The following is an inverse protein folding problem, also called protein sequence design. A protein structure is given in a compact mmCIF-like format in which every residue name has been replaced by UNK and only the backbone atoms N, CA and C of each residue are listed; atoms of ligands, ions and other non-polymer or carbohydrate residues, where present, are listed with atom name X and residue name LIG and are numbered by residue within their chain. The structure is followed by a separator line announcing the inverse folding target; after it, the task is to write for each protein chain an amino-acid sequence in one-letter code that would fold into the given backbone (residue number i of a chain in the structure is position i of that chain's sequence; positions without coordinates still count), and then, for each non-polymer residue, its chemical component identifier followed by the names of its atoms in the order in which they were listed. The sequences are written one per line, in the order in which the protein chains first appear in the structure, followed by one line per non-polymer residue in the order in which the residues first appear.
data_IF_549046677029
#
_entry.id   IF_549046677029
#
_cell.length_a   1.000
_cell.length_b   1.000
_cell.length_c   1.000
_cell.angle_alpha   90.00
_cell.angle_beta   90.00
_cell.angle_gamma   90.00
#
_symmetry.space_group_name_H-M   'P 1'
#
loop_
_entity.id
_entity.type
_entity.pdbx_description
1 polymer ?
#
# COMPACT_ATOMS: atom_id res chain seq x y z
N UNK A 1 -1.17 8.54 -21.30
CA UNK A 1 -1.83 8.10 -19.56
C UNK A 1 -1.21 8.90 -18.36
N UNK A 2 -1.61 9.64 -17.51
CA UNK A 2 -1.19 10.54 -16.09
C UNK A 2 -1.05 10.16 -15.21
N UNK A 3 -0.27 8.95 -14.66
CA UNK A 3 -0.24 8.12 -13.22
C UNK A 3 -0.03 9.17 -11.98
N UNK A 4 -1.28 9.31 -10.93
CA UNK A 4 -0.71 10.49 -10.14
C UNK A 4 -0.22 9.52 -9.30
N UNK A 5 0.87 9.77 -8.36
CA UNK A 5 1.36 9.23 -7.16
C UNK A 5 0.37 9.58 -6.04
N UNK A 6 0.14 8.84 -5.53
CA UNK A 6 -0.47 8.84 -4.11
C UNK A 6 0.10 10.57 -3.47
N UNK A 7 -0.79 10.72 -2.36
CA UNK A 7 -2.55 10.76 -2.41
C UNK A 7 -2.52 11.52 -3.50
N UNK A 8 -3.96 11.11 -4.24
CA UNK A 8 -4.94 11.36 -5.45
C UNK A 8 -4.96 12.97 -5.81
N UNK A 9 -5.07 13.32 -4.76
CA UNK A 9 -5.66 15.02 -4.39
C UNK A 9 -5.36 14.87 -2.96
N UNK A 10 -5.57 16.23 -2.36
CA UNK A 10 -5.82 16.48 -0.90
C UNK A 10 -7.12 16.77 -0.08
N UNK A 11 -8.16 17.11 -1.68
CA UNK A 11 -9.35 17.21 -0.97
C UNK A 11 -10.26 16.10 -2.24
N UNK A 12 -11.40 16.29 -1.87
CA UNK A 12 -12.54 15.17 -2.88
C UNK A 12 -12.83 16.47 -3.74
N UNK A 13 -12.84 17.60 -3.79
CA UNK A 13 -13.30 18.65 -4.10
C UNK A 13 -11.97 18.33 -5.81
N UNK A 14 -10.91 18.77 -5.83
CA UNK A 14 -10.04 18.56 -6.37
C UNK A 14 -10.15 17.25 -7.35
N UNK A 15 -10.60 16.58 -6.57
CA UNK A 15 -10.24 14.43 -7.05
C UNK A 15 -11.45 14.43 -8.16
N UNK A 16 -12.43 15.16 -7.89
CA UNK A 16 -14.11 15.41 -8.67
C UNK A 16 -13.42 16.19 -10.02
N UNK A 17 -12.82 17.07 -9.72
CA UNK A 17 -12.18 18.44 -10.64
C UNK A 17 -11.77 17.85 -11.69
N UNK A 18 -10.62 17.13 -11.27
CA UNK A 18 -9.06 16.07 -11.93
C UNK A 18 -10.38 15.36 -12.73
N UNK A 19 -10.73 14.27 -12.39
CA UNK A 19 -12.37 13.33 -13.05
C UNK A 19 -13.33 13.91 -14.10
N UNK A 20 -13.41 15.37 -13.72
CA UNK A 20 -14.18 16.16 -14.81
C UNK A 20 -13.41 16.23 -16.25
N UNK A 21 -12.52 17.18 -15.39
CA UNK A 21 -11.62 17.35 -16.38
C UNK A 21 -10.90 15.96 -17.41
N UNK A 22 -10.62 15.09 -16.84
CA UNK A 22 -9.89 14.10 -18.18
C UNK A 22 -11.29 13.20 -18.93
N UNK A 23 -12.77 13.77 -18.21
CA UNK A 23 -13.79 13.24 -18.84
C UNK A 23 -13.74 14.03 -20.10
N UNK A 24 -13.70 15.69 -19.24
CA UNK A 24 -13.97 16.47 -20.79
C UNK A 24 -12.75 16.58 -21.97
N UNK A 25 -11.58 16.44 -21.28
CA UNK A 25 -10.68 15.78 -22.37
C UNK A 25 -10.33 14.94 -23.51
N UNK A 26 -11.54 13.62 -22.64
CA UNK A 26 -11.39 12.70 -23.49
C UNK A 26 -9.80 11.58 -22.70
N UNK A 27 -9.72 11.69 -22.06
CA UNK A 27 -8.18 11.18 -21.73
C UNK A 27 -8.67 9.70 -20.33
N UNK A 28 -7.68 8.75 -20.42
CA UNK A 28 -7.60 7.92 -19.17
C UNK A 28 -7.20 8.48 -18.04
N UNK A 29 -7.59 8.83 -16.77
CA UNK A 29 -7.48 9.04 -15.78
C UNK A 29 -6.91 7.94 -14.58
N UNK A 30 -5.82 7.93 -14.30
CA UNK A 30 -5.51 6.66 -13.03
C UNK A 30 -4.63 6.95 -12.26
N UNK A 31 -4.88 6.37 -11.06
CA UNK A 31 -4.22 6.40 -10.23
C UNK A 31 -3.43 5.01 -9.48
N UNK A 32 -2.00 5.43 -9.32
CA UNK A 32 -1.26 4.39 -9.00
C UNK A 32 -1.48 3.66 -7.88
N UNK A 33 -2.01 2.14 -7.87
CA UNK A 33 -2.61 1.48 -7.00
C UNK A 33 -1.21 0.38 -7.03
N UNK A 34 -0.42 0.25 -7.43
CA UNK A 34 0.50 -0.44 -7.29
C UNK A 34 0.94 -2.05 -6.74
N UNK A 35 0.70 -1.72 -5.14
CA UNK A 35 0.29 -2.57 -4.46
C UNK A 35 -1.05 -4.10 -4.46
N UNK A 36 -1.56 -3.48 -5.31
CA UNK A 36 -2.85 -4.71 -6.27
C UNK A 36 -2.15 -5.62 -6.58
N UNK A 37 -0.30 -5.46 -6.90
CA UNK A 37 0.45 -6.71 -7.56
C UNK A 37 1.51 -7.01 -6.95
N UNK A 38 1.58 -6.49 -5.08
CA UNK A 38 2.33 -7.40 -4.59
C UNK A 38 1.82 -8.67 -3.92
N UNK A 39 2.79 -9.20 -3.93
CA UNK A 39 2.96 -11.20 -4.23
C UNK A 39 2.23 -11.61 -2.58
N UNK A 40 2.08 -11.06 -1.75
CA UNK A 40 1.93 -11.01 -0.53
C UNK A 40 0.22 -11.40 -0.94
N UNK A 41 -0.51 -9.95 -1.50
CA UNK A 41 -1.85 -9.65 -1.65
C UNK A 41 -2.52 -10.61 -2.91
N UNK A 42 -1.30 -11.00 -3.76
CA UNK A 42 -2.13 -11.73 -5.27
C UNK A 42 -2.30 -13.24 -4.81
N UNK A 43 -1.49 -13.59 -3.79
CA UNK A 43 -1.37 -14.88 -2.73
C UNK A 43 -2.57 -14.90 -1.86
N UNK A 44 -3.00 -13.90 -1.39
CA UNK A 44 -4.25 -14.06 -0.35
C UNK A 44 -5.86 -13.96 -1.31
N UNK A 45 -5.20 -13.00 -2.48
CA UNK A 45 -6.28 -12.88 -3.52
C UNK A 45 -6.96 -14.72 -4.34
N UNK A 46 -5.78 -15.29 -4.66
CA UNK A 46 -5.78 -16.80 -4.69
C UNK A 46 -6.31 -17.63 -4.09
N UNK A 47 -5.58 -17.74 -2.59
CA UNK A 47 -6.46 -17.81 -1.14
C UNK A 47 -7.84 -18.28 -1.30
N UNK A 48 -8.93 -16.87 -1.27
CA UNK A 48 -9.70 -16.09 -1.26
C UNK A 48 -10.61 -16.90 -2.40
N UNK A 49 -10.01 -16.84 -3.50
CA UNK A 49 -10.84 -16.92 -4.79
C UNK A 49 -11.28 -18.52 -5.34
N UNK A 50 -10.33 -19.30 -4.38
CA UNK A 50 -10.41 -20.87 -4.52
C UNK A 50 -11.13 -21.42 -2.89
N UNK A 51 -11.85 -20.65 -2.17
CA UNK A 51 -12.62 -20.77 -1.56
C UNK A 51 -11.76 -21.79 0.09
N UNK A 52 -10.39 -21.68 -0.48
CA UNK A 52 -9.95 -22.46 0.98
C UNK A 52 -9.93 -22.43 2.26
N UNK A 53 -10.22 -21.24 2.42
CA UNK A 53 -10.67 -20.64 4.50
C UNK A 53 -12.24 -20.21 4.41
N UNK A 54 -12.91 -20.62 3.51
CA UNK A 54 -14.39 -20.37 3.47
C UNK A 54 -14.90 -19.05 3.37
N UNK A 55 -15.92 -18.81 4.42
CA UNK A 55 -16.72 -17.86 4.78
C UNK A 55 -15.73 -16.96 5.58
N UNK A 56 -15.09 -15.68 4.92
CA UNK A 56 -14.28 -15.27 5.60
C UNK A 56 -14.74 -13.95 6.63
N UNK A 57 -14.89 -14.17 8.03
CA UNK A 57 -14.72 -13.64 9.39
C UNK A 57 -14.29 -12.55 9.32
N UNK A 58 -12.92 -12.61 9.14
CA UNK A 58 -11.50 -11.38 9.56
C UNK A 58 -10.98 -11.08 8.94
N UNK A 59 -10.68 -10.05 8.59
CA UNK A 59 -9.21 -9.80 7.83
C UNK A 59 -8.78 -8.97 8.30
N UNK A 60 -7.11 -8.80 9.02
CA UNK A 60 -6.49 -7.75 9.48
C UNK A 60 -5.15 -7.59 8.28
N UNK A 61 -4.86 -5.80 8.59
CA UNK A 61 -3.95 -5.62 7.58
C UNK A 61 -2.86 -4.73 8.03
N UNK A 62 -1.90 -5.00 9.00
CA UNK A 62 -0.81 -4.02 8.96
C UNK A 62 0.45 -3.74 8.07
N UNK A 63 0.91 -2.69 8.43
CA UNK A 63 2.08 -1.50 8.02
C UNK A 63 2.81 -0.95 8.64
N UNK A 64 3.51 -1.68 9.42
CA UNK A 64 3.58 -1.39 10.80
C UNK A 64 5.73 -0.95 10.77
N UNK A 65 6.02 -0.36 10.93
CA UNK A 65 7.27 0.07 10.62
C UNK A 65 7.73 0.35 12.44
N UNK A 66 9.30 0.26 12.56
CA UNK A 66 10.09 0.60 13.51
C UNK A 66 11.21 1.88 13.28
N UNK A 67 10.50 3.24 13.36
CA UNK A 67 10.86 4.71 13.22
C UNK A 67 10.50 5.15 14.58
N UNK A 68 11.20 5.25 15.70
CA UNK A 68 11.02 5.92 17.29
C UNK A 68 11.39 7.34 16.56
N UNK A 69 12.40 7.86 15.61
CA UNK A 69 13.15 9.23 16.11
C UNK A 69 12.22 9.43 14.92
N UNK A 70 11.49 10.66 14.67
CA UNK A 70 10.96 11.69 13.93
C UNK A 70 11.97 12.25 13.09
N UNK A 71 11.78 12.19 11.44
CA UNK A 71 12.77 12.64 10.97
C UNK A 71 12.33 13.96 10.06
N UNK A 72 13.16 14.74 10.10
CA UNK A 72 13.12 16.33 9.50
C UNK A 72 12.90 15.77 7.45
N UNK A 73 11.69 15.24 7.15
CA UNK A 73 11.33 15.23 6.14
C UNK A 73 9.67 16.10 5.93
N UNK A 74 9.60 16.69 4.37
CA UNK A 74 8.09 16.91 4.78
C UNK A 74 6.77 15.88 4.54
N UNK A 75 7.29 14.42 5.22
CA UNK A 75 6.24 13.77 5.14
C UNK A 75 5.67 13.60 6.35
N UNK A 76 6.60 14.14 7.42
CA UNK A 76 6.88 13.73 9.13
C UNK A 76 6.12 15.39 9.48
N UNK A 77 6.54 16.29 8.53
CA UNK A 77 6.28 17.86 9.29
C UNK A 77 4.87 17.87 9.19
N UNK A 78 4.03 18.63 9.82
CA UNK A 78 2.40 18.61 9.88
C UNK A 78 1.77 19.33 8.69
N UNK A 79 0.74 19.60 8.65
CA UNK A 79 0.02 19.68 7.31
C UNK A 79 -0.92 19.03 6.35
N UNK A 80 -1.73 19.64 5.64
CA UNK A 80 -3.06 19.04 4.99
C UNK A 80 -2.18 17.80 4.06
N UNK A 81 -2.78 16.16 4.13
CA UNK A 81 -2.35 15.17 3.90
C UNK A 81 -0.82 14.36 4.22
N UNK A 82 -0.28 15.11 5.83
CA UNK A 82 1.11 14.24 6.14
C UNK A 82 0.60 13.32 6.89
N UNK A 83 1.62 12.32 7.11
CA UNK A 83 1.25 11.08 7.87
C UNK A 83 1.26 10.29 7.68
N UNK A 84 1.89 9.09 8.25
CA UNK A 84 0.94 7.44 7.89
C UNK A 84 -0.60 7.09 7.07
N UNK A 85 -1.41 7.86 7.74
CA UNK A 85 -3.02 7.70 7.63
C UNK A 85 -2.92 7.80 6.30
N UNK A 86 -2.12 9.43 5.14
CA UNK A 86 -2.41 9.36 4.09
C UNK A 86 -1.14 8.52 3.13
N UNK A 87 -0.03 8.50 3.86
CA UNK A 87 0.91 7.74 3.02
C UNK A 87 0.64 6.15 3.04
N UNK A 88 0.32 5.52 3.69
CA UNK A 88 0.01 4.13 3.86
C UNK A 88 -1.50 3.83 3.92
N UNK A 89 -2.34 4.40 4.83
CA UNK A 89 -3.90 3.87 4.33
C UNK A 89 -4.04 3.62 3.29
N UNK A 90 -3.81 4.62 2.21
CA UNK A 90 -4.80 4.35 0.84
C UNK A 90 -4.51 3.03 -0.14
N UNK A 91 -3.50 2.33 0.72
CA UNK A 91 -3.18 1.45 0.28
C UNK A 91 -3.91 0.26 0.54
N UNK A 92 -3.93 0.00 2.11
CA UNK A 92 -4.62 -0.97 3.01
C UNK A 92 -6.13 -0.90 2.58
N UNK A 93 -6.70 0.44 2.63
CA UNK A 93 -8.30 0.75 2.30
C UNK A 93 -8.51 -0.21 0.58
N UNK A 94 -7.55 0.43 -0.15
CA UNK A 94 -7.67 -0.40 -1.93
C UNK A 94 -7.86 -1.54 -1.53
N UNK A 95 -6.71 -1.90 -1.28
CA UNK A 95 -6.59 -3.69 -0.93
C UNK A 95 -8.43 -4.11 -0.52
N UNK A 96 -8.25 -3.50 0.73
CA UNK A 96 -9.94 -3.79 1.27
C UNK A 96 -10.93 -3.76 1.04
N UNK A 97 -11.00 -3.10 -0.14
CA UNK A 97 -12.17 -2.63 -1.18
C UNK A 97 -12.37 -3.86 -1.92
N UNK A 98 -10.96 -3.62 -2.81
CA UNK A 98 -10.82 -4.83 -4.06
C UNK A 98 -10.97 -6.38 -3.63
N UNK A 99 -10.60 -6.81 -1.81
CA UNK A 99 -11.15 -7.99 -1.65
C UNK A 99 -12.42 -7.95 -1.10
N UNK A 100 -13.35 -7.21 -0.69
CA UNK A 100 -14.61 -7.15 0.12
C UNK A 100 -15.53 -5.96 -0.67
N UNK A 101 -15.69 -5.00 -1.29
CA UNK A 101 -16.21 -4.14 -1.75
C UNK A 101 -16.43 -2.91 -0.91
N UNK A 102 -17.24 -2.38 -0.74
CA UNK A 102 -17.53 -1.04 0.61
C UNK A 102 -18.17 -1.71 1.54
N UNK A 103 -17.07 -1.35 2.66
CA UNK A 103 -17.93 -1.09 4.05
C UNK A 103 -19.04 -0.97 4.30
N UNK A 104 -19.78 -0.61 5.33
CA UNK A 104 -21.37 -0.27 6.00
C UNK A 104 -20.63 1.22 6.07
N UNK A 105 -19.38 0.88 7.26
CA UNK A 105 -18.97 1.86 8.34
C UNK A 105 -18.00 1.51 7.86
N UNK A 106 -17.07 2.59 8.58
CA UNK A 106 -15.51 2.97 9.17
C UNK A 106 -15.75 3.58 10.37
N UNK A 107 -14.72 2.86 11.03
CA UNK A 107 -14.44 3.72 12.70
C UNK A 107 -12.71 3.78 12.99
N UNK A 108 -11.94 5.08 12.48
CA UNK A 108 -10.68 4.93 12.62
C UNK A 108 -10.12 6.20 13.76
N UNK A 109 -9.53 5.53 14.64
CA UNK A 109 -8.63 6.14 15.40
C UNK A 109 -7.05 6.23 15.04
N UNK A 110 -6.65 7.82 15.20
CA UNK A 110 -5.41 8.03 14.39
C UNK A 110 -5.04 9.08 15.71
N UNK A 111 -3.36 8.87 16.01
CA UNK A 111 -2.70 9.67 17.25
C UNK A 111 -1.36 10.03 16.36
N UNK A 112 -0.80 10.13 17.21
CA UNK A 112 0.96 10.92 17.54
C UNK A 112 1.61 10.07 18.62
N UNK A 113 2.11 9.29 18.82
CA UNK A 113 2.87 8.52 19.73
C UNK A 113 4.17 8.30 19.77
N UNK A 114 5.14 8.85 18.61
CA UNK A 114 6.58 8.86 18.76
C UNK A 114 6.45 10.24 19.21
N UNK A 115 7.12 11.03 20.46
CA UNK A 115 7.74 12.35 20.80
C UNK A 115 8.03 12.95 20.09
N UNK A 116 7.54 14.39 20.18
CA UNK A 116 7.73 15.19 18.90
C UNK A 116 7.36 14.90 17.70
N UNK A 117 6.31 14.13 17.45
CA UNK A 117 5.44 13.97 16.04
C UNK A 117 4.93 15.25 15.82
N UNK A 118 5.02 15.69 14.43
CA UNK A 118 3.96 16.80 13.96
C UNK A 118 2.82 16.41 12.61
N UNK A 119 2.85 14.92 12.58
CA UNK A 119 1.77 14.70 11.98
C UNK A 119 1.66 13.23 12.27
N UNK A 120 0.24 12.63 11.86
CA UNK A 120 -0.46 10.80 12.59
C UNK A 120 0.73 9.96 12.33
N UNK A 121 1.64 9.50 12.86
CA UNK A 121 2.14 8.29 13.10
C UNK A 121 1.63 6.81 13.76
N UNK A 122 0.68 6.66 14.08
CA UNK A 122 -0.25 5.60 13.68
C UNK A 122 -1.77 5.65 13.48
N UNK A 123 -2.06 4.89 13.49
CA UNK A 123 -3.85 4.10 12.80
C UNK A 123 -4.12 2.91 13.04
N UNK A 124 -5.57 3.17 13.65
CA UNK A 124 -6.26 1.97 13.67
C UNK A 124 -7.56 1.77 13.03
N UNK A 125 -8.33 1.49 11.96
CA UNK A 125 -9.40 1.36 11.34
C UNK A 125 -10.04 0.19 12.19
N UNK A 126 -11.39 0.34 11.82
CA UNK A 126 -12.50 -1.35 12.02
C UNK A 126 -13.38 -0.70 10.67
N UNK A 127 -13.32 -1.21 9.13
CA UNK A 127 -14.06 -1.74 8.67
C UNK A 127 -15.22 -2.31 8.59
N UNK A 128 -16.47 -2.22 9.12
CA UNK A 128 -17.62 -2.88 9.01
C UNK A 128 -18.41 -3.41 7.84
N UNK A 129 -18.54 -4.78 8.45
CA UNK A 129 -19.41 -5.14 6.76
C UNK A 129 -20.49 -5.99 7.96
N UNK A 130 -21.61 -6.84 6.82
CA UNK A 130 -23.16 -7.28 8.23
C UNK A 130 -22.14 -8.48 8.89
N UNK A 131 -21.60 -9.21 8.01
CA UNK A 131 -20.87 -10.77 8.76
C UNK A 131 -19.42 -10.31 8.76
N UNK A 132 -18.55 -9.51 9.06
CA UNK A 132 -16.98 -9.57 8.76
C UNK A 132 -16.53 -8.13 9.27
N UNK A 133 -15.36 -8.48 9.71
CA UNK A 133 -14.79 -7.19 10.25
C UNK A 133 -13.25 -7.31 9.54
N UNK A 134 -13.14 -6.59 9.26
CA UNK A 134 -11.75 -5.39 8.25
C UNK A 134 -10.78 -4.85 9.14
N UNK A 135 -9.80 -5.13 9.96
CA UNK A 135 -8.99 -4.25 10.60
C UNK A 135 -7.52 -3.62 9.47
N UNK A 136 -7.40 -2.13 9.61
CA UNK A 136 -6.42 -1.85 9.09
C UNK A 136 -5.49 -1.54 9.95
N UNK A 137 -3.99 -1.33 9.95
CA UNK A 137 -3.31 -0.48 11.33
C UNK A 137 -2.18 -0.32 10.44
N UNK A 138 -1.50 0.87 10.96
CA UNK A 138 0.23 1.09 10.62
C UNK A 138 0.27 1.69 12.67
N UNK A 139 2.09 1.56 12.58
CA UNK A 139 2.37 2.37 13.49
C UNK A 139 3.74 2.39 13.27
N UNK A 140 4.38 4.01 13.74
CA UNK A 140 6.24 4.00 13.76
C UNK A 140 6.75 3.17 14.82
N UNK A 141 6.21 2.61 15.74
CA UNK A 141 6.64 2.23 17.06
C UNK A 141 6.48 0.91 17.20
N UNK A 142 6.57 0.15 16.49
CA UNK A 142 6.67 -1.93 16.49
C UNK A 142 7.60 -2.58 16.25
N UNK A 143 8.44 -2.29 17.00
CA UNK A 143 10.37 -2.95 17.19
C UNK A 143 10.01 -4.36 16.73
N UNK A 144 8.97 -5.12 16.96
CA UNK A 144 8.78 -6.93 17.07
C UNK A 144 8.40 -6.73 15.10
N UNK A 145 8.43 -7.85 14.61
CA UNK A 145 7.57 -8.16 13.62
C UNK A 145 6.25 -8.51 13.76
N UNK A 146 4.96 -7.62 13.13
CA UNK A 146 3.92 -8.07 12.99
C UNK A 146 3.51 -8.81 12.15
N UNK A 147 2.48 -9.63 12.00
CA UNK A 147 1.94 -10.50 10.67
C UNK A 147 1.25 -9.10 9.81
N UNK A 148 1.65 -9.32 8.62
CA UNK A 148 1.31 -8.53 7.35
C UNK A 148 0.06 -8.80 6.93
N UNK A 149 -0.45 -9.78 6.63
CA UNK A 149 -1.53 -10.32 7.44
C UNK A 149 -2.08 -11.31 8.24
N UNK A 150 -3.62 -11.47 8.58
CA UNK A 150 -4.28 -12.18 9.19
C UNK A 150 -5.62 -12.32 8.91
N UNK A 151 -6.22 -13.32 8.35
CA UNK A 151 -7.10 -14.06 8.08
C UNK A 151 -8.23 -15.16 9.05
N UNK A 152 -9.28 -14.98 9.05
CA UNK A 152 -10.49 -16.22 9.57
C UNK A 152 -11.33 -16.18 8.96
N UNK A 153 -11.64 -17.51 8.74
CA UNK A 153 -13.02 -17.75 7.63
C UNK A 153 -13.54 -19.02 8.92
N UNK A 154 -14.49 -19.62 8.01
CA UNK A 154 -15.03 -20.43 8.83
C UNK A 154 -14.78 -21.99 8.33
N UNK A 155 -13.63 -22.17 7.61
CA UNK A 155 -12.48 -23.88 7.29
C UNK A 155 -11.54 -23.23 7.73
N UNK A 156 -10.75 -22.27 8.00
CA UNK A 156 -9.41 -21.80 8.31
C UNK A 156 -9.00 -20.26 8.57
N UNK A 157 -7.63 -20.34 8.61
CA UNK A 157 -6.64 -19.54 8.62
C UNK A 157 -5.53 -19.26 7.94
N UNK A 158 -5.22 -17.92 7.58
CA UNK A 158 -4.08 -17.85 7.08
C UNK A 158 -3.70 -16.54 7.31
N UNK A 159 -2.12 -16.40 8.08
CA UNK A 159 -0.73 -16.06 8.74
C UNK A 159 0.07 -15.57 7.37
N UNK A 160 0.46 -14.23 7.08
CA UNK A 160 1.43 -13.66 6.12
C UNK A 160 2.61 -12.87 7.26
N UNK A 161 3.54 -13.46 7.31
CA UNK A 161 4.66 -12.41 7.51
C UNK A 161 5.41 -11.74 6.75
N UNK A 162 6.31 -10.61 7.09
CA UNK A 162 7.02 -9.96 5.95
C UNK A 162 6.22 -9.20 4.80
N UNK A 163 6.70 -8.72 3.95
CA UNK A 163 6.01 -7.52 3.26
C UNK A 163 6.95 -8.13 1.51
N UNK A 164 6.15 -7.52 0.63
CA UNK A 164 6.40 -7.85 -0.29
C UNK A 164 7.95 -7.12 -0.76
N UNK A 165 8.88 -7.89 -1.16
CA UNK A 165 10.79 -8.10 -1.36
C UNK A 165 10.67 -6.41 -2.81
N UNK A 166 9.62 -6.54 -3.39
CA UNK A 166 9.94 -5.77 -4.87
C UNK A 166 10.65 -4.29 -4.68
N UNK A 167 9.75 -3.37 -3.29
CA UNK A 167 10.72 -1.90 -3.07
C UNK A 167 11.95 -2.37 -2.57
N UNK A 168 12.36 -2.90 -1.62
CA UNK A 168 13.25 -3.46 -1.33
C UNK A 168 14.30 -3.48 -2.55
N UNK A 169 14.27 -4.73 -3.44
CA UNK A 169 14.88 -5.39 -4.62
C UNK A 169 15.20 -3.77 -5.60
N UNK A 170 14.04 -3.01 -5.65
CA UNK A 170 14.10 -1.75 -6.47
C UNK A 170 14.81 -1.04 -5.49
N UNK A 171 15.14 -0.66 -4.64
CA UNK A 171 15.98 0.12 -3.65
C UNK A 171 17.65 -0.29 -3.72
N UNK A 172 17.64 -1.69 -3.45
CA UNK A 172 19.15 -2.39 -3.89
C UNK A 172 19.60 -2.02 -5.42
N UNK A 173 19.01 -2.00 -6.41
CA UNK A 173 18.94 -2.17 -7.71
C UNK A 173 19.69 -0.60 -7.81
N UNK A 174 18.83 0.11 -7.26
CA UNK A 174 19.41 1.63 -7.74
C UNK A 174 20.39 1.90 -7.09
N UNK A 175 20.68 1.43 -5.76
CA UNK A 175 21.98 2.07 -5.37
C UNK A 175 22.55 0.96 -6.24
N UNK A 176 22.78 -0.06 -6.35
CA UNK A 176 24.08 -0.63 -7.40
C UNK A 176 24.26 -0.16 -8.72
N UNK A 177 22.80 0.20 -9.40
CA UNK A 177 23.21 0.76 -10.45
C UNK A 177 23.88 2.65 -9.97
N UNK A 178 23.45 3.34 -9.02
CA UNK A 178 24.83 4.88 -8.86
C UNK A 178 25.91 3.86 -8.33
N UNK A 179 26.37 2.91 -7.72
CA UNK A 179 27.66 2.54 -7.51
C UNK A 179 28.10 1.43 -9.27
N UNK A 180 27.57 1.97 -9.93
CA UNK A 180 28.11 1.03 -11.42
C UNK A 180 27.62 2.23 -13.03
N UNK A 181 28.01 3.41 -12.56
CA UNK A 181 27.97 4.56 -13.23
C UNK A 181 29.63 5.06 -14.02
N UNK A 182 30.57 3.71 -13.12
CA UNK A 182 32.07 3.31 -14.29
C UNK A 182 31.48 2.43 -14.96
N UNK A 183 31.52 2.46 -16.48
CA UNK A 183 32.07 2.25 -17.78
C UNK A 183 31.05 1.41 -18.30
N UNK A 184 30.84 2.05 -19.64
CA UNK A 184 30.69 1.49 -21.15
C UNK A 184 29.46 0.97 -21.59
N UNK A 185 28.27 1.67 -22.45
CA UNK A 185 27.59 1.08 -23.41
C UNK A 185 27.71 0.00 -24.07
N UNK A 186 27.62 -1.37 -23.51
CA UNK A 186 27.59 -2.32 -24.53
C UNK A 186 26.56 -2.11 -25.74
N UNK A 187 27.32 -2.35 -27.50
CA UNK A 187 26.84 -2.34 -28.39
C UNK A 187 26.29 -3.87 -28.57
N UNK A 188 25.12 -3.97 -28.72
CA UNK A 188 24.40 -5.98 -29.71
C UNK A 188 24.39 -5.62 -31.44
N UNK A 189 25.18 -6.20 -31.47
CA UNK A 189 25.39 -6.97 -32.85
C UNK A 189 24.80 -8.33 -33.03
N UNK A 190 24.43 -8.21 -34.02
CA UNK A 190 23.66 -10.07 -34.40
C UNK A 190 24.41 -10.44 -35.78
N UNK A 191 25.28 -11.67 -35.59
CA UNK A 191 25.49 -12.44 -36.53
C UNK A 191 24.23 -13.44 -37.37
N UNK A 192 24.32 -13.02 -39.01
CA UNK A 192 23.40 -14.41 -39.77
C UNK A 192 23.75 -15.70 -39.54
N UNK A 193 23.30 -17.00 -40.05
CA UNK A 193 23.76 -18.13 -39.94
C UNK A 193 23.46 -17.85 -41.69
N UNK A 194 24.88 -19.12 -41.56
CA UNK A 194 25.03 -20.52 -42.19
C UNK A 194 25.09 -20.05 -43.74
N UNK A 195 26.28 -20.41 -44.47
CA UNK A 195 26.64 -21.86 -45.13
C UNK A 195 28.09 -22.03 -44.60
#
# INVERSE_FOLDING_TARGET
MWSLIKPFTVTLSQARELEALAKSLGRVLSVFHNRRWDSDFLTLKGLLAEGVLGEIAYFESHFDRFRPQVRDRWREQGGPGSGIWYDLAPHLLDQAITLFGLPVSMTVDLAQLRPGAQSTDYFHAILSYPQRRVILHGTMLAAAESARYIVHGSRGSYVKYGLDPQEERLKKWRASAAGRLGLRYARWRTYPRGR
#
